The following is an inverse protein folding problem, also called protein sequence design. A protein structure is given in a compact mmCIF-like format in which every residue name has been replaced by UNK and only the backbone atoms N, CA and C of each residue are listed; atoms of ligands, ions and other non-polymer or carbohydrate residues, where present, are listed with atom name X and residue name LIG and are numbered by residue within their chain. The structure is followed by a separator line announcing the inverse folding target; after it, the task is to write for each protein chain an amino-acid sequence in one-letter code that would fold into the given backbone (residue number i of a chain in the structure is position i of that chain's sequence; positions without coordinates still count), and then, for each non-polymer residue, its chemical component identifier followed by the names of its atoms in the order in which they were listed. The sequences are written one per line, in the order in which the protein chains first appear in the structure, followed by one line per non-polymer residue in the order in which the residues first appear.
data_IF_826805788539
#
_entry.id   IF_826805788539
#
_cell.length_a   1.000
_cell.length_b   1.000
_cell.length_c   1.000
_cell.angle_alpha   90.00
_cell.angle_beta   90.00
_cell.angle_gamma   90.00
#
_symmetry.space_group_name_H-M   'P 1'
#
loop_
_entity.id
_entity.type
_entity.pdbx_description
1 polymer ?
#
# COMPACT_ATOMS: atom_id res chain seq x y z
N UNK A 1 1.31 20.43 -85.54
CA UNK A 1 0.74 19.40 -84.15
C UNK A 1 1.12 20.43 -83.45
N UNK A 2 0.21 21.02 -81.99
CA UNK A 2 0.16 21.76 -81.31
C UNK A 2 1.05 21.15 -80.13
N UNK A 3 1.79 21.99 -79.51
CA UNK A 3 1.97 21.71 -78.05
C UNK A 3 1.95 22.77 -77.20
N UNK A 4 0.95 22.91 -76.41
CA UNK A 4 0.83 24.00 -75.39
C UNK A 4 1.96 24.47 -74.19
N UNK A 5 2.75 25.02 -74.14
CA UNK A 5 3.41 25.42 -72.37
C UNK A 5 3.05 26.81 -71.82
N UNK A 6 2.27 26.67 -70.87
CA UNK A 6 1.63 27.35 -70.34
C UNK A 6 2.97 28.43 -69.42
N UNK A 7 2.70 29.85 -68.61
CA UNK A 7 2.81 30.39 -67.95
C UNK A 7 3.63 30.13 -66.46
N UNK A 8 4.75 30.92 -66.60
CA UNK A 8 5.12 31.21 -65.43
C UNK A 8 4.35 31.67 -64.01
N UNK A 9 4.40 31.03 -63.10
CA UNK A 9 3.77 31.67 -61.99
C UNK A 9 4.79 31.74 -60.54
N UNK A 10 5.06 32.53 -60.46
CA UNK A 10 5.44 33.24 -59.06
C UNK A 10 5.12 32.92 -58.03
N UNK A 11 5.59 32.03 -57.36
CA UNK A 11 4.98 31.83 -55.88
C UNK A 11 5.51 32.62 -54.78
N UNK A 12 5.26 33.87 -54.21
CA UNK A 12 4.89 34.62 -53.09
C UNK A 12 5.28 33.46 -51.80
N UNK A 13 6.43 33.15 -51.47
CA UNK A 13 6.39 32.50 -50.56
C UNK A 13 6.16 33.28 -49.20
N UNK A 14 5.13 33.75 -48.92
CA UNK A 14 4.90 34.64 -47.22
C UNK A 14 5.41 33.61 -45.97
N UNK A 15 6.44 33.88 -45.29
CA UNK A 15 6.74 32.84 -44.34
C UNK A 15 5.37 33.39 -43.01
N UNK A 16 4.54 32.18 -42.73
CA UNK A 16 3.92 32.16 -42.22
C UNK A 16 4.38 32.15 -40.40
N UNK A 17 4.68 32.94 -39.79
CA UNK A 17 4.84 33.00 -38.49
C UNK A 17 4.06 32.31 -37.90
N UNK A 18 4.72 31.56 -37.28
CA UNK A 18 3.47 30.90 -36.20
C UNK A 18 3.94 31.14 -35.39
N UNK A 19 3.34 31.96 -34.10
CA UNK A 19 3.25 31.95 -32.85
C UNK A 19 3.01 31.29 -31.80
N UNK A 20 4.28 30.49 -31.47
CA UNK A 20 3.97 29.45 -30.62
C UNK A 20 3.80 30.44 -29.30
N UNK A 21 2.38 30.90 -28.96
CA UNK A 21 1.60 30.58 -27.79
C UNK A 21 1.72 29.85 -26.69
N UNK A 22 2.92 29.51 -26.20
CA UNK A 22 2.66 27.97 -25.37
C UNK A 22 2.88 29.02 -23.78
N UNK A 23 1.84 29.57 -23.32
CA UNK A 23 1.44 29.55 -22.27
C UNK A 23 0.17 29.77 -21.49
N UNK A 24 -0.26 28.09 -21.83
CA UNK A 24 -1.31 27.19 -21.15
C UNK A 24 -0.70 27.68 -19.85
N UNK A 25 -1.45 28.70 -18.54
CA UNK A 25 -1.24 28.38 -17.56
C UNK A 25 -2.44 27.06 -16.76
N UNK A 26 -2.14 25.94 -16.76
CA UNK A 26 -2.72 24.90 -16.34
C UNK A 26 -3.62 25.61 -14.92
N UNK A 27 -4.91 26.16 -15.03
CA UNK A 27 -5.59 26.47 -13.46
C UNK A 27 -6.67 25.24 -13.25
N UNK A 28 -6.51 25.10 -12.08
CA UNK A 28 -7.11 23.93 -11.31
C UNK A 28 -7.79 24.70 -10.18
N UNK A 29 -9.11 24.10 -9.94
CA UNK A 29 -9.74 24.38 -8.73
C UNK A 29 -9.94 22.69 -7.89
N UNK A 30 -9.26 22.89 -6.85
CA UNK A 30 -8.77 21.87 -5.72
C UNK A 30 -9.76 22.31 -4.16
N UNK A 31 -10.58 21.21 -3.92
CA UNK A 31 -11.27 21.51 -2.63
C UNK A 31 -11.13 20.21 -1.69
N UNK A 32 -10.01 20.53 -0.87
CA UNK A 32 -10.16 19.18 0.31
C UNK A 32 -11.24 18.80 1.19
N UNK A 33 -11.85 17.11 1.10
CA UNK A 33 -12.62 16.94 1.84
C UNK A 33 -12.54 17.06 3.30
N UNK A 34 -13.60 16.65 3.87
CA UNK A 34 -14.01 17.22 5.58
C UNK A 34 -12.44 16.42 5.80
N UNK A 35 -11.95 17.09 7.16
CA UNK A 35 -10.88 16.34 7.66
C UNK A 35 -9.87 16.05 7.19
N UNK A 36 -9.38 16.21 5.83
CA UNK A 36 -8.43 16.23 5.14
C UNK A 36 -7.13 17.27 4.79
N UNK A 37 -6.26 16.50 4.89
CA UNK A 37 -5.26 17.69 4.26
C UNK A 37 -4.54 17.76 3.08
N UNK A 38 -4.82 18.41 2.04
CA UNK A 38 -3.92 18.31 0.61
C UNK A 38 -2.24 19.12 0.31
N UNK A 39 -1.52 18.08 0.14
CA UNK A 39 -0.10 19.14 0.67
C UNK A 39 0.12 18.61 -1.28
N UNK A 40 0.26 19.57 -1.85
CA UNK A 40 0.79 19.67 -3.12
C UNK A 40 2.41 20.19 -3.36
N UNK A 41 3.25 18.80 -3.99
CA UNK A 41 4.89 19.84 -3.43
C UNK A 41 6.15 19.14 -4.30
N UNK A 42 7.03 19.63 -4.94
CA UNK A 42 7.50 18.93 -5.55
C UNK A 42 8.90 18.65 -4.83
N UNK A 43 9.59 17.91 -5.56
CA UNK A 43 11.13 17.54 -5.12
C UNK A 43 11.90 18.91 -5.04
N UNK A 44 12.85 19.58 -4.21
CA UNK A 44 13.82 19.88 -3.96
C UNK A 44 14.84 20.13 -5.32
N UNK A 45 15.06 19.36 -5.97
CA UNK A 45 15.72 19.68 -7.30
C UNK A 45 15.51 19.49 -8.52
N UNK A 46 14.16 20.45 -8.46
CA UNK A 46 13.38 20.27 -9.97
C UNK A 46 12.72 22.24 -10.11
N UNK A 47 13.97 22.87 -10.51
CA UNK A 47 14.11 23.62 -12.00
C UNK A 47 12.86 24.85 -11.85
N UNK A 48 12.42 25.26 -10.96
CA UNK A 48 12.45 26.88 -10.80
C UNK A 48 10.50 27.00 -10.65
N UNK A 49 9.67 25.24 -11.24
CA UNK A 49 8.62 25.42 -11.36
C UNK A 49 7.62 25.47 -9.66
N UNK A 50 6.62 26.44 -9.46
CA UNK A 50 5.87 26.99 -8.59
C UNK A 50 4.85 26.50 -8.89
N UNK A 51 4.02 26.10 -7.64
CA UNK A 51 2.54 26.13 -7.20
C UNK A 51 2.11 27.33 -6.26
N UNK A 52 1.31 27.93 -7.03
CA UNK A 52 0.36 29.64 -6.95
C UNK A 52 -0.64 29.80 -6.46
N UNK A 53 -1.21 30.29 -5.53
CA UNK A 53 -2.80 30.92 -4.94
C UNK A 53 -2.75 32.31 -5.40
N UNK A 54 -4.20 32.63 -5.24
CA UNK A 54 -4.60 33.83 -5.61
C UNK A 54 -4.43 34.67 -7.49
N UNK A 55 -4.60 36.02 -7.60
CA UNK A 55 -4.92 36.70 -8.93
C UNK A 55 -3.58 38.13 -8.88
N UNK A 56 -2.74 38.25 -10.12
CA UNK A 56 -2.02 39.64 -10.02
C UNK A 56 -1.17 39.51 -8.92
N UNK A 57 -1.31 40.93 -8.50
CA UNK A 57 -0.67 41.36 -7.29
C UNK A 57 -0.49 40.89 -6.08
N UNK A 58 -1.31 39.73 -6.00
CA UNK A 58 -1.42 38.79 -4.47
C UNK A 58 -1.43 37.49 -4.75
N UNK A 59 -0.79 37.15 -5.66
CA UNK A 59 -0.67 35.65 -5.96
C UNK A 59 0.72 35.28 -5.27
N UNK A 60 0.69 34.25 -4.51
CA UNK A 60 1.64 33.62 -3.69
C UNK A 60 2.22 32.39 -4.49
N UNK A 61 3.27 32.36 -4.46
CA UNK A 61 3.93 31.19 -5.26
C UNK A 61 5.46 30.84 -4.20
N UNK A 62 5.14 29.33 -4.61
CA UNK A 62 5.83 28.37 -3.65
C UNK A 62 6.28 26.96 -4.39
N UNK A 63 7.43 26.28 -4.02
CA UNK A 63 7.24 24.98 -4.43
C UNK A 63 6.34 23.93 -3.55
N UNK A 64 5.77 24.72 -2.64
CA UNK A 64 4.61 23.52 -2.01
C UNK A 64 3.58 24.15 -1.53
N UNK A 65 2.27 24.02 -1.88
CA UNK A 65 1.10 24.34 -1.12
C UNK A 65 0.44 23.50 -0.21
N UNK A 66 -0.23 23.78 0.71
CA UNK A 66 -1.25 23.21 1.75
C UNK A 66 -2.23 23.38 1.97
N UNK A 67 -3.47 22.80 1.31
CA UNK A 67 -4.60 23.09 2.01
C UNK A 67 -5.49 22.53 3.01
N UNK A 68 -5.99 22.88 3.69
CA UNK A 68 -6.63 22.18 5.24
C UNK A 68 -7.77 22.62 5.50
N UNK A 69 -8.10 23.16 4.57
CA UNK A 69 -9.72 23.62 4.57
C UNK A 69 -10.94 23.27 3.85
N UNK A 70 -11.80 22.57 3.71
CA UNK A 70 -13.04 22.15 2.90
C UNK A 70 -13.10 23.30 2.30
N UNK A 71 -12.89 23.97 1.47
CA UNK A 71 -13.00 25.53 0.90
C UNK A 71 -12.55 25.25 -1.03
N UNK A 72 -13.53 25.40 -1.96
CA UNK A 72 -12.53 25.33 -2.81
C UNK A 72 -11.14 26.92 -3.12
N UNK A 73 -10.38 26.45 -3.39
CA UNK A 73 -9.00 26.72 -4.07
C UNK A 73 -8.33 27.01 -5.22
N UNK A 74 -8.11 28.17 -5.76
CA UNK A 74 -7.80 28.22 -7.65
C UNK A 74 -6.04 27.93 -7.42
N UNK A 75 -5.77 27.52 -8.06
CA UNK A 75 -3.95 26.75 -7.63
C UNK A 75 -3.87 26.82 -9.25
N UNK A 76 -2.73 27.95 -9.65
CA UNK A 76 -1.85 27.70 -11.08
C UNK A 76 -0.21 27.27 -10.82
N UNK A 77 0.09 27.03 -12.04
CA UNK A 77 1.71 26.38 -11.96
C UNK A 77 2.17 27.41 -13.16
N UNK A 78 3.37 27.53 -12.48
CA UNK A 78 4.53 28.57 -13.55
C UNK A 78 5.09 27.59 -14.79
N UNK A 79 4.81 26.22 -14.48
CA UNK A 79 5.15 25.57 -15.82
C UNK A 79 4.18 25.12 -16.70
N UNK A 80 4.39 24.33 -17.38
CA UNK A 80 3.55 24.33 -18.74
C UNK A 80 3.11 22.41 -18.28
N UNK A 81 3.87 21.84 -17.54
CA UNK A 81 3.79 20.01 -17.31
C UNK A 81 3.63 19.78 -15.98
N UNK A 82 3.05 20.56 -14.90
CA UNK A 82 3.78 20.42 -13.35
C UNK A 82 3.22 19.04 -13.06
N UNK A 83 2.72 18.05 -13.49
CA UNK A 83 2.01 16.38 -13.50
C UNK A 83 3.46 15.84 -12.92
N UNK A 84 4.58 16.46 -13.83
CA UNK A 84 5.52 15.34 -14.08
C UNK A 84 6.87 16.49 -12.68
N UNK A 85 6.24 17.14 -12.02
CA UNK A 85 7.06 18.04 -10.90
C UNK A 85 6.35 17.59 -9.51
N UNK A 86 5.66 17.86 -9.37
CA UNK A 86 4.82 17.29 -8.43
C UNK A 86 3.88 16.47 -8.03
N UNK A 87 4.24 16.18 -6.77
CA UNK A 87 3.78 14.82 -6.48
C UNK A 87 1.91 15.85 -5.23
N UNK A 88 1.29 14.95 -5.06
CA UNK A 88 -0.17 15.30 -4.21
C UNK A 88 -0.11 14.53 -2.84
N UNK A 89 0.02 15.18 -1.98
CA UNK A 89 -0.13 13.87 -0.80
C UNK A 89 -1.69 14.69 -0.02
N UNK A 90 -3.02 13.22 0.12
CA UNK A 90 -3.51 13.42 1.12
C UNK A 90 -3.40 12.80 2.40
N UNK A 91 -3.79 13.80 3.00
CA UNK A 91 -3.42 13.53 4.66
C UNK A 91 -4.51 13.02 5.23
N UNK A 92 -5.00 12.32 6.26
CA UNK A 92 -6.00 12.36 7.10
C UNK A 92 -5.71 11.91 8.42
N UNK A 93 -5.96 12.84 9.09
CA UNK A 93 -5.49 12.25 11.02
C UNK A 93 -6.57 11.69 11.65
N UNK A 94 -6.61 10.72 12.18
CA UNK A 94 -7.71 10.03 12.93
C UNK A 94 -7.00 10.19 14.46
N UNK A 95 -7.73 10.69 15.41
CA UNK A 95 -7.71 10.18 16.52
C UNK A 95 -8.72 9.27 16.97
N UNK A 96 -8.26 8.25 17.56
CA UNK A 96 -9.15 7.10 18.18
C UNK A 96 -9.40 7.74 19.50
N UNK A 97 -10.88 7.99 19.54
CA UNK A 97 -10.73 8.54 21.29
C UNK A 97 -11.54 7.54 22.32
N UNK A 98 -12.24 6.22 21.50
CA UNK A 98 -13.14 5.15 22.50
C UNK A 98 -12.59 3.89 21.88
N UNK A 99 -12.71 3.33 22.71
CA UNK A 99 -12.59 1.45 22.55
C UNK A 99 -13.88 0.76 21.75
N UNK A 100 -15.17 1.53 21.31
CA UNK A 100 -15.97 1.12 20.34
C UNK A 100 -15.84 1.92 18.99
N UNK A 101 -15.04 2.42 18.86
CA UNK A 101 -14.44 2.85 17.19
C UNK A 101 -14.36 1.76 16.09
N UNK A 102 -15.32 1.70 15.33
CA UNK A 102 -15.19 1.16 13.66
C UNK A 102 -15.21 2.22 12.95
N UNK A 103 -14.28 2.35 12.09
CA UNK A 103 -14.53 3.49 11.33
C UNK A 103 -14.26 3.05 9.78
N UNK A 104 -14.72 3.55 8.55
CA UNK A 104 -14.38 2.94 7.08
C UNK A 104 -13.28 3.70 7.07
N UNK A 105 -12.06 3.55 6.07
CA UNK A 105 -11.47 4.41 5.67
C UNK A 105 -11.84 4.68 4.42
N UNK A 106 -12.23 5.64 3.68
CA UNK A 106 -12.31 6.56 2.51
C UNK A 106 -11.41 6.62 1.86
N UNK A 107 -11.42 5.72 1.01
CA UNK A 107 -10.13 5.83 -0.09
C UNK A 107 -11.28 6.35 -1.40
N UNK A 108 -11.13 7.37 -1.49
CA UNK A 108 -11.93 8.47 -2.65
C UNK A 108 -11.12 9.53 -3.17
N UNK A 109 -11.06 9.81 -4.40
CA UNK A 109 -9.91 10.64 -4.80
C UNK A 109 -10.76 12.14 -4.30
N UNK A 110 -9.68 12.54 -3.17
CA UNK A 110 -10.14 13.38 -2.43
C UNK A 110 -9.93 14.70 -3.17
N UNK A 111 -11.53 15.64 -3.52
CA UNK A 111 -10.47 16.99 -3.31
C UNK A 111 -10.49 17.35 -5.15
N UNK A 112 -10.99 16.65 -6.20
CA UNK A 112 -11.50 17.27 -8.06
C UNK A 112 -10.90 16.00 -8.66
N UNK A 113 -11.77 15.86 -9.82
CA UNK A 113 -11.04 14.89 -10.65
C UNK A 113 -10.08 16.07 -11.66
N UNK A 114 -9.63 17.31 -11.20
CA UNK A 114 -8.57 17.66 -11.56
C UNK A 114 -6.79 17.38 -11.24
N UNK A 115 -7.39 16.90 -10.26
CA UNK A 115 -6.05 16.13 -9.05
C UNK A 115 -5.52 14.79 -9.81
N UNK A 116 -6.04 14.21 -11.06
CA UNK A 116 -5.99 12.67 -11.21
C UNK A 116 -4.98 12.83 -12.15
N UNK A 117 -4.38 13.77 -12.93
CA UNK A 117 -3.34 13.52 -13.71
C UNK A 117 -1.67 13.61 -12.93
N UNK A 118 -2.06 13.62 -11.77
CA UNK A 118 -0.77 13.66 -10.73
C UNK A 118 -0.75 12.46 -9.88
N UNK A 119 0.60 11.92 -9.73
CA UNK A 119 1.05 11.10 -9.01
C UNK A 119 0.28 11.29 -7.25
N UNK A 120 -0.47 10.73 -6.93
CA UNK A 120 -1.29 10.93 -5.52
C UNK A 120 -0.35 9.78 -4.40
N UNK A 121 -0.67 10.19 -3.16
CA UNK A 121 -0.39 9.50 -2.17
C UNK A 121 -1.41 9.80 -0.87
N UNK A 122 -1.96 9.03 -0.39
CA UNK A 122 -3.23 8.93 0.27
C UNK A 122 -2.59 8.31 1.63
N UNK A 123 -2.85 9.06 2.52
CA UNK A 123 -1.80 8.84 4.27
C UNK A 123 -2.47 8.95 5.34
N UNK A 124 -2.96 7.88 6.05
CA UNK A 124 -3.88 7.83 7.10
C UNK A 124 -3.37 7.22 8.45
N UNK A 125 -3.12 8.48 8.49
CA UNK A 125 -2.06 8.41 10.25
C UNK A 125 -3.26 8.37 11.19
N UNK A 126 -3.07 7.39 12.12
CA UNK A 126 -4.29 7.14 13.29
C UNK A 126 -3.68 6.90 14.63
N UNK A 127 -3.84 7.52 15.62
CA UNK A 127 -3.57 7.97 16.91
C UNK A 127 -4.40 7.54 18.00
N UNK A 128 -4.12 6.54 18.92
CA UNK A 128 -5.09 5.70 19.95
C UNK A 128 -4.75 5.85 21.11
N UNK A 129 -4.44 7.16 21.12
CA UNK A 129 -3.52 7.14 22.78
C UNK A 129 -4.81 6.35 24.13
N UNK A 130 -5.95 6.39 23.84
CA UNK A 130 -6.90 5.79 25.30
C UNK A 130 -7.42 4.54 24.44
N UNK A 131 -6.97 3.96 23.79
CA UNK A 131 -6.94 2.34 23.33
C UNK A 131 -6.39 1.63 23.61
N UNK A 132 -6.09 0.18 24.10
CA UNK A 132 -5.22 -0.78 24.28
C UNK A 132 -4.69 -0.69 23.03
N UNK A 133 -4.95 -0.83 21.99
CA UNK A 133 -4.37 -1.13 20.09
C UNK A 133 -5.83 -1.21 19.51
N UNK A 134 -4.79 -0.33 18.11
CA UNK A 134 -6.06 -0.32 17.30
C UNK A 134 -5.79 -1.50 15.73
N UNK A 135 -5.98 -1.27 14.81
CA UNK A 135 -5.95 -2.02 13.67
C UNK A 135 -6.63 -1.38 12.66
N UNK A 136 -6.10 -2.13 11.44
CA UNK A 136 -6.72 -1.71 10.02
C UNK A 136 -6.88 -3.35 9.62
N UNK A 137 -8.35 -3.05 8.69
CA UNK A 137 -8.75 -4.57 8.62
C UNK A 137 -8.71 -4.03 6.79
N UNK A 138 -8.68 -5.31 6.39
CA UNK A 138 -8.36 -5.56 4.68
C UNK A 138 -8.84 -7.06 4.39
N UNK A 139 -9.90 -7.25 5.59
CA UNK A 139 -9.85 -9.18 5.06
C UNK A 139 -10.67 -8.93 3.47
N UNK A 140 -11.67 -7.62 3.02
CA UNK A 140 -12.03 -8.27 2.08
C UNK A 140 -11.47 -8.03 0.97
N UNK A 141 -10.12 -7.09 0.71
CA UNK A 141 -9.31 -7.31 -0.83
C UNK A 141 -8.28 -8.34 -0.40
N UNK A 142 -7.65 -7.94 0.80
CA UNK A 142 -6.17 -8.64 0.96
C UNK A 142 -4.89 -8.15 0.70
N UNK A 143 -4.42 -8.39 1.48
CA UNK A 143 -2.78 -8.04 1.34
C UNK A 143 -1.62 -8.61 0.59
N UNK A 144 -0.66 -8.33 -0.29
CA UNK A 144 0.50 -9.33 -0.46
C UNK A 144 1.38 -9.09 -0.10
N UNK A 145 2.28 -8.76 0.60
CA UNK A 145 3.53 -8.51 0.78
C UNK A 145 4.49 -8.84 -0.32
N UNK A 146 5.35 -7.33 -0.91
CA UNK A 146 6.31 -7.97 -2.03
C UNK A 146 7.84 -6.78 -1.54
N UNK A 147 8.74 -7.34 -1.94
CA UNK A 147 10.25 -6.77 -2.16
C UNK A 147 9.91 -5.28 -2.15
N UNK A 148 10.53 -4.44 -1.64
CA UNK A 148 11.25 -3.09 -2.02
C UNK A 148 11.23 -2.44 -3.50
N UNK A 149 12.04 -3.29 -4.02
CA UNK A 149 12.04 -3.40 -5.98
C UNK A 149 11.17 -3.64 -6.74
N UNK A 150 9.76 -4.32 -6.00
CA UNK A 150 9.15 -4.95 -6.83
C UNK A 150 7.58 -4.20 -7.15
N UNK A 151 7.25 -4.10 -8.24
CA UNK A 151 5.82 -2.97 -8.31
C UNK A 151 4.79 -4.02 -8.47
N UNK A 152 3.96 -3.39 -7.84
CA UNK A 152 2.20 -3.77 -8.27
C UNK A 152 2.01 -3.89 -9.34
N UNK A 153 1.12 -4.95 -9.71
CA UNK A 153 1.06 -5.23 -11.06
C UNK A 153 -0.30 -4.47 -11.58
N UNK A 154 -1.24 -3.68 -10.77
CA UNK A 154 -1.64 -2.57 -11.06
C UNK A 154 -1.46 -0.89 -10.87
N UNK A 155 0.18 -1.31 -9.96
CA UNK A 155 0.67 0.01 -9.49
C UNK A 155 0.22 0.45 -9.06
N UNK A 156 -0.60 0.55 -7.92
CA UNK A 156 -1.30 0.76 -6.59
C UNK A 156 -0.40 0.17 -5.49
N UNK A 157 0.73 0.72 -4.75
CA UNK A 157 1.65 0.45 -4.06
C UNK A 157 0.54 0.53 -2.60
N UNK A 158 0.67 -0.47 -1.48
CA UNK A 158 0.45 0.27 0.21
C UNK A 158 1.36 -0.16 1.12
N UNK A 159 1.79 0.59 1.90
CA UNK A 159 2.82 0.90 2.86
C UNK A 159 2.07 0.93 3.95
N UNK A 160 2.58 0.18 4.86
CA UNK A 160 2.33 0.55 6.63
C UNK A 160 3.36 0.91 7.40
N UNK A 161 3.48 1.89 8.03
CA UNK A 161 4.24 1.66 9.58
C UNK A 161 4.11 1.95 10.70
N UNK A 162 4.73 1.66 11.51
CA UNK A 162 4.23 1.55 13.19
C UNK A 162 5.03 2.66 13.37
N UNK A 163 4.41 3.01 14.85
CA UNK A 163 5.47 4.10 15.61
C UNK A 163 6.96 3.33 15.99
N UNK A 164 7.46 4.86 16.18
CA UNK A 164 7.90 6.06 15.46
C UNK A 164 7.92 6.18 14.24
N UNK A 165 8.91 4.98 13.03
CA UNK A 165 9.03 5.24 11.78
C UNK A 165 9.46 3.71 11.63
N UNK A 166 8.60 3.10 11.87
CA UNK A 166 9.35 1.17 11.35
C UNK A 166 8.11 0.83 10.29
N UNK A 167 8.85 0.43 9.06
CA UNK A 167 8.73 -0.19 8.38
C UNK A 167 8.22 -1.48 8.22
N UNK A 168 6.52 -1.72 8.75
CA UNK A 168 5.91 -2.99 8.21
C UNK A 168 6.46 -3.63 6.97
N UNK A 169 5.89 -3.10 5.84
CA UNK A 169 6.21 -3.41 4.71
C UNK A 169 5.44 -2.61 3.81
N UNK A 170 5.97 -3.36 2.55
CA UNK A 170 5.20 -2.38 1.09
C UNK A 170 3.99 -4.07 0.90
N UNK A 171 3.23 -3.55 0.07
CA UNK A 171 2.05 -4.16 -0.32
C UNK A 171 1.47 -3.88 -1.48
N UNK A 172 0.86 -5.00 -2.55
CA UNK A 172 0.03 -5.46 -3.84
C UNK A 172 -1.43 -5.50 -2.98
N UNK A 173 -2.30 -5.72 -4.07
CA UNK A 173 -3.63 -6.59 -3.49
C UNK A 173 -3.66 -7.67 -3.65
N UNK A 174 -4.88 -8.33 -3.35
CA UNK A 174 -4.87 -10.03 -3.72
C UNK A 174 -4.02 -10.97 -2.57
N UNK A 175 -3.86 -10.96 -1.59
CA UNK A 175 -3.27 -11.64 -0.90
C UNK A 175 -3.85 -12.08 0.72
N UNK A 176 -2.44 -12.91 1.27
CA UNK A 176 -3.04 -13.54 2.54
C UNK A 176 -3.32 -12.74 3.67
N UNK A 177 -3.20 -11.20 3.29
CA UNK A 177 -2.63 -10.23 4.84
C UNK A 177 -4.13 -9.70 4.74
N UNK A 178 -4.78 -9.86 6.02
CA UNK A 178 -6.16 -9.73 6.31
C UNK A 178 -6.14 -8.14 7.34
N UNK A 179 -5.20 -8.59 8.26
CA UNK A 179 -5.40 -7.23 9.28
C UNK A 179 -4.09 -6.70 9.42
N UNK A 180 -3.62 -5.30 10.27
CA UNK A 180 -2.74 -5.07 10.63
C UNK A 180 -2.88 -4.24 12.18
N UNK A 181 -2.01 -4.62 12.96
CA UNK A 181 -2.48 -3.78 14.41
C UNK A 181 -1.29 -3.65 14.93
N UNK A 182 -1.65 -2.35 16.02
CA UNK A 182 -0.68 -1.39 16.63
C UNK A 182 -1.08 -0.75 17.84
N UNK A 183 0.07 -0.25 18.35
CA UNK A 183 -0.44 0.08 20.46
C UNK A 183 -0.95 1.47 19.93
N UNK A 184 -0.13 2.21 19.33
CA UNK A 184 -0.30 3.31 19.82
C UNK A 184 -0.76 4.69 18.50
N UNK A 185 0.04 4.31 17.72
CA UNK A 185 0.60 5.35 16.12
C UNK A 185 1.03 4.20 15.14
N UNK A 186 0.15 4.22 14.40
CA UNK A 186 0.53 3.96 12.76
C UNK A 186 -0.37 4.58 11.38
N UNK A 187 0.90 4.23 10.32
CA UNK A 187 0.30 4.72 9.48
C UNK A 187 0.18 4.13 8.26
N UNK A 188 -0.89 4.43 7.88
CA UNK A 188 -1.48 3.58 6.63
C UNK A 188 -1.24 4.47 5.10
N UNK A 189 -0.35 3.68 4.03
CA UNK A 189 -0.42 4.91 2.80
C UNK A 189 -0.94 4.07 1.38
N UNK A 190 -1.26 4.78 0.77
CA UNK A 190 -1.60 4.11 -0.43
C UNK A 190 -1.14 4.99 -1.90
N UNK A 191 0.04 4.65 -2.49
CA UNK A 191 0.70 5.54 -3.97
C UNK A 191 -0.40 5.42 -4.91
N UNK A 192 -0.41 6.27 -5.61
CA UNK A 192 -1.38 5.98 -6.76
C UNK A 192 -0.65 6.96 -8.12
N UNK A 193 -0.38 6.30 -9.15
CA UNK A 193 0.23 6.84 -9.86
C UNK A 193 -0.75 8.30 -11.20
N UNK A 194 -0.04 8.78 -11.60
CA UNK A 194 -0.63 9.94 -12.39
C UNK A 194 -1.70 9.59 -13.48
N UNK A 195 -2.62 9.78 -13.35
CA UNK A 195 -3.83 9.35 -14.67
C UNK A 195 -5.01 8.45 -13.96
N UNK A 196 -4.02 7.66 -13.22
CA UNK A 196 -5.31 6.69 -12.42
C UNK A 196 -6.28 6.66 -11.46
N UNK A 197 -7.33 5.90 -11.40
CA UNK A 197 -8.71 6.05 -10.16
C UNK A 197 -7.97 5.23 -9.14
N UNK A 198 -8.30 5.84 -8.40
CA UNK A 198 -7.99 4.96 -6.30
C UNK A 198 -9.36 4.32 -6.80
N UNK A 199 -8.84 3.19 -6.35
CA UNK A 199 -9.79 1.86 -6.19
C UNK A 199 -10.46 1.89 -4.84
N UNK A 200 -11.96 1.85 -4.89
CA UNK A 200 -12.45 1.73 -3.47
C UNK A 200 -12.61 0.18 -2.93
N UNK A 201 -11.16 -0.24 -2.05
CA UNK A 201 -11.00 -1.01 -1.12
C UNK A 201 -12.19 -1.03 -0.18
N UNK A 202 -12.16 -1.82 0.53
CA UNK A 202 -13.11 -1.33 2.01
C UNK A 202 -11.96 -2.16 2.89
N UNK A 203 -11.69 -1.04 3.20
CA UNK A 203 -10.57 -0.99 4.84
C UNK A 203 -11.47 -0.01 5.70
N UNK A 204 -10.67 -0.67 6.76
CA UNK A 204 -11.84 -0.14 8.03
C UNK A 204 -10.87 -0.14 9.04
N UNK A 205 -11.12 0.51 10.07
CA UNK A 205 -9.81 0.50 11.21
C UNK A 205 -10.83 -0.46 12.00
N UNK A 206 -10.05 -0.92 13.24
CA UNK A 206 -11.01 -1.56 14.62
C UNK A 206 -10.19 -1.39 16.01
N UNK A 207 -10.90 -1.34 16.73
CA UNK A 207 -10.14 -1.82 17.81
C UNK A 207 -9.86 -3.07 18.25
N UNK A 208 -8.58 -3.23 19.09
CA UNK A 208 -8.12 -4.44 18.92
C UNK A 208 -7.93 -5.11 20.16
N UNK A 209 -7.64 -5.95 20.61
CA UNK A 209 -6.76 -7.08 22.20
C UNK A 209 -5.65 -5.96 22.28
N UNK A 210 -5.19 -6.73 23.79
CA UNK A 210 -4.07 -6.03 24.64
C UNK A 210 -2.86 -6.95 23.32
N UNK A 211 -2.29 -6.20 22.93
CA UNK A 211 -0.42 -6.62 21.89
C UNK A 211 0.33 -6.15 22.66
N UNK A 212 1.35 -6.98 22.96
CA UNK A 212 2.81 -6.22 22.74
C UNK A 212 3.53 -5.95 22.03
N UNK A 213 3.31 -5.97 20.72
CA UNK A 213 4.23 -5.32 19.57
C UNK A 213 2.97 -5.34 18.55
N UNK A 214 3.71 -4.97 16.98
CA UNK A 214 2.81 -5.17 16.06
C UNK A 214 2.79 -6.04 15.40
N UNK A 215 1.00 -6.32 15.10
CA UNK A 215 1.24 -7.68 14.82
C UNK A 215 -0.07 -7.75 13.39
N UNK A 216 0.68 -8.61 12.80
CA UNK A 216 -0.19 -8.70 11.57
C UNK A 216 -0.75 -10.04 11.03
N UNK A 217 -1.78 -9.97 10.71
CA UNK A 217 -2.76 -11.37 10.65
C UNK A 217 -3.21 -11.35 8.99
N UNK A 218 -2.95 -12.76 9.31
CA UNK A 218 -3.19 -13.65 7.60
C UNK A 218 -3.95 -15.17 7.82
N UNK A 219 -5.21 -14.47 6.58
CA UNK A 219 -5.79 -15.66 6.64
C UNK A 219 -5.30 -16.34 5.25
N UNK A 220 -4.98 -17.55 5.24
CA UNK A 220 -4.51 -18.26 4.40
C UNK A 220 -5.70 -18.92 3.35
N UNK A 221 -5.23 -18.91 2.39
CA UNK A 221 -6.36 -19.27 1.66
C UNK A 221 -6.55 -20.71 1.32
N UNK A 222 -7.61 -21.12 0.73
CA UNK A 222 -7.90 -23.18 1.14
C UNK A 222 -7.09 -23.44 -0.50
N UNK A 223 -6.55 -24.68 -0.08
CA UNK A 223 -5.82 -25.40 -1.44
C UNK A 223 -4.52 -25.19 -0.94
N UNK A 224 -3.59 -25.45 -2.04
CA UNK A 224 -1.91 -25.67 -1.93
C UNK A 224 -1.49 -23.59 -2.06
N UNK A 225 -0.96 -23.32 -1.57
CA UNK A 225 -0.49 -21.93 -1.94
C UNK A 225 1.10 -21.68 -0.80
N UNK A 226 1.44 -20.79 -1.24
CA UNK A 226 2.82 -20.16 -0.55
C UNK A 226 2.72 -18.61 -0.74
N UNK A 227 2.96 -18.07 0.64
CA UNK A 227 2.84 -16.95 0.77
C UNK A 227 4.57 -16.53 1.92
N UNK A 228 5.11 -15.15 1.22
CA UNK A 228 6.20 -14.18 1.39
C UNK A 228 6.36 -13.39 2.03
N UNK A 229 6.71 -13.16 3.48
CA UNK A 229 7.05 -12.42 4.34
C UNK A 229 8.25 -11.55 4.74
N UNK A 230 8.38 -10.64 5.00
CA UNK A 230 9.76 -9.60 5.07
C UNK A 230 9.42 -9.26 6.47
N UNK A 231 10.96 -9.34 7.18
CA UNK A 231 10.79 -8.52 8.30
C UNK A 231 10.84 -6.74 8.19
N UNK A 232 10.12 -6.62 9.37
CA UNK A 232 10.36 -4.86 9.16
C UNK A 232 11.73 -4.30 8.77
N UNK A 233 11.32 -3.41 8.15
CA UNK A 233 12.59 -2.39 7.44
C UNK A 233 13.09 -3.10 6.18
N UNK A 234 13.12 -4.56 5.45
CA UNK A 234 13.53 -4.78 4.94
C UNK A 234 13.86 -4.48 3.19
N UNK A 235 14.94 -3.91 2.86
CA UNK A 235 16.06 -4.97 3.45
C UNK A 235 17.16 -4.78 3.98
N UNK A 236 16.67 -3.53 4.47
CA UNK A 236 17.92 -2.85 6.09
C UNK A 236 17.09 -3.27 6.85
N UNK A 237 18.39 -3.62 8.20
CA UNK A 237 17.99 -4.42 9.72
C UNK A 237 16.38 -4.11 10.22
N UNK A 238 16.23 -5.13 10.76
CA UNK A 238 15.00 -4.83 11.80
C UNK A 238 15.46 -4.38 13.16
N UNK A 239 15.03 -3.41 13.86
CA UNK A 239 15.12 -2.40 15.20
C UNK A 239 16.20 -3.73 16.42
N UNK A 240 16.57 -2.59 16.70
CA UNK A 240 17.35 -3.89 17.85
C UNK A 240 16.59 -3.88 19.15
N UNK A 241 16.68 -4.84 19.60
CA UNK A 241 15.41 -5.17 20.77
C UNK A 241 13.80 -5.49 20.31
N UNK A 242 13.88 -4.96 19.12
CA UNK A 242 12.33 -5.15 18.89
C UNK A 242 11.76 -6.50 18.35
N UNK A 243 10.70 -6.23 18.15
CA UNK A 243 9.12 -7.72 18.21
C UNK A 243 8.33 -7.37 17.17
N UNK A 244 8.07 -8.22 16.31
CA UNK A 244 7.07 -8.30 14.91
C UNK A 244 6.27 -9.58 15.12
N UNK A 245 4.87 -9.62 15.24
CA UNK A 245 4.37 -11.18 15.06
C UNK A 245 3.44 -11.04 13.81
N UNK A 246 3.40 -12.53 13.84
CA UNK A 246 2.69 -12.30 12.38
C UNK A 246 1.57 -13.68 13.06
N UNK A 247 0.16 -13.32 12.61
CA UNK A 247 -0.95 -14.29 13.00
C UNK A 247 -1.33 -15.48 11.64
N UNK A 248 -1.40 -16.35 11.68
CA UNK A 248 -1.87 -17.10 10.92
C UNK A 248 -3.27 -17.98 11.11
N UNK A 249 -4.00 -17.90 10.60
CA UNK A 249 -5.35 -18.36 10.08
C UNK A 249 -5.45 -19.62 8.89
N UNK A 250 -5.11 -20.87 9.50
CA UNK A 250 -5.18 -22.26 8.82
C UNK A 250 -5.85 -22.47 8.27
N UNK A 251 -6.75 -22.82 7.24
CA UNK A 251 -7.75 -23.49 7.20
C UNK A 251 -8.37 -24.55 7.30
N UNK A 252 -9.21 -25.39 7.78
CA UNK A 252 -9.14 -27.03 8.20
C UNK A 252 -8.84 -27.89 7.43
N UNK A 253 -8.21 -28.55 8.18
CA UNK A 253 -7.51 -29.88 7.22
C UNK A 253 -6.44 -28.98 6.28
N UNK A 254 -5.86 -27.98 6.17
CA UNK A 254 -4.72 -28.13 5.71
C UNK A 254 -3.90 -27.91 6.87
N UNK A 255 -2.65 -28.49 6.39
CA UNK A 255 -1.53 -28.36 7.21
C UNK A 255 -0.34 -26.69 6.69
N UNK A 256 0.55 -26.41 6.98
CA UNK A 256 1.27 -25.21 7.22
C UNK A 256 3.01 -25.53 7.30
N UNK A 257 3.77 -25.03 6.86
CA UNK A 257 5.29 -25.39 6.43
C UNK A 257 5.84 -23.84 6.38
N UNK A 258 6.52 -23.51 7.46
CA UNK A 258 7.44 -22.71 7.64
C UNK A 258 8.99 -22.71 6.98
N UNK A 259 9.92 -21.72 6.38
CA UNK A 259 10.63 -21.82 5.66
C UNK A 259 11.24 -20.42 6.20
N UNK A 260 12.99 -20.20 6.25
CA UNK A 260 13.55 -19.35 6.28
C UNK A 260 14.52 -19.11 5.61
N UNK A 261 14.47 -18.18 4.27
CA UNK A 261 15.12 -18.40 3.10
C UNK A 261 16.58 -17.01 2.94
N UNK A 262 16.33 -16.09 2.99
CA UNK A 262 17.15 -14.88 3.35
C UNK A 262 17.52 -14.23 4.63
N UNK A 263 18.15 -15.03 5.04
CA UNK A 263 18.79 -14.62 6.67
C UNK A 263 19.73 -14.16 6.98
N UNK A 264 19.80 -12.59 7.65
CA UNK A 264 20.96 -12.00 7.86
C UNK A 264 21.12 -12.14 9.26
N UNK A 265 21.81 -12.84 10.15
CA UNK A 265 21.76 -12.22 11.94
C UNK A 265 22.86 -11.15 12.37
N UNK A 266 22.07 -10.70 13.31
CA UNK A 266 23.06 -9.41 13.69
C UNK A 266 24.11 -10.18 14.74
N UNK A 267 25.21 -9.32 15.34
CA UNK A 267 25.61 -9.42 16.06
C UNK A 267 25.20 -9.13 17.81
N UNK A 268 24.69 -9.59 17.92
CA UNK A 268 24.42 -9.68 20.19
C UNK A 268 24.82 -9.33 21.12
N UNK A 269 24.93 -8.26 22.02
CA UNK A 269 25.13 -8.31 23.01
C UNK A 269 24.80 -8.71 24.03
N UNK A 270 23.51 -8.82 24.32
CA UNK A 270 22.29 -9.42 24.72
C UNK A 270 21.06 -10.27 24.13
N UNK A 271 20.64 -10.56 24.97
CA UNK A 271 19.07 -11.91 24.25
C UNK A 271 19.70 -12.50 22.79
N UNK A 272 18.84 -13.34 22.42
CA UNK A 272 19.05 -13.80 21.26
C UNK A 272 18.28 -13.68 20.05
N UNK A 273 18.17 -13.41 18.86
CA UNK A 273 17.28 -13.10 17.94
C UNK A 273 16.71 -14.50 17.77
N UNK A 274 15.45 -14.60 17.38
CA UNK A 274 14.93 -16.55 17.60
C UNK A 274 13.42 -16.18 16.49
N UNK A 275 13.05 -17.14 16.34
CA UNK A 275 11.61 -17.08 16.30
C UNK A 275 10.91 -18.14 17.18
N UNK A 276 9.53 -17.17 17.91
CA UNK A 276 8.89 -18.32 18.59
C UNK A 276 7.26 -18.14 18.17
N UNK A 277 7.10 -19.60 18.16
CA UNK A 277 5.83 -19.72 17.62
C UNK A 277 4.91 -20.68 18.70
N UNK A 278 3.79 -19.72 18.90
CA UNK A 278 2.66 -19.77 20.11
C UNK A 278 1.35 -20.81 19.11
N UNK A 279 1.10 -21.67 19.43
CA UNK A 279 -0.19 -22.83 19.50
C UNK A 279 -0.99 -22.60 20.16
N UNK A 280 -2.43 -22.85 19.85
CA UNK A 280 -3.67 -22.54 20.64
C UNK A 280 -3.66 -23.66 22.04
N UNK A 281 -3.55 -22.69 23.11
CA UNK A 281 -3.15 -24.27 24.10
C UNK A 281 -2.26 -25.07 24.38
N UNK A 282 -0.62 -24.16 23.97
CA UNK A 282 0.11 -24.88 23.96
C UNK A 282 1.39 -23.82 25.15
N UNK A 283 2.55 -24.21 25.60
CA UNK A 283 3.34 -23.73 25.48
C UNK A 283 4.55 -23.12 23.88
N UNK A 284 4.76 -22.00 24.24
CA UNK A 284 5.01 -21.32 23.13
C UNK A 284 6.73 -22.04 22.88
N UNK A 285 6.91 -22.33 21.45
CA UNK A 285 8.54 -23.21 21.25
C UNK A 285 9.70 -22.09 20.54
N UNK A 286 10.29 -21.88 21.13
CA UNK A 286 11.81 -21.00 20.86
C UNK A 286 12.39 -21.49 19.24
N UNK A 287 12.60 -21.19 18.56
CA UNK A 287 13.57 -21.90 17.40
C UNK A 287 14.35 -20.76 16.87
N UNK A 288 15.81 -21.08 16.84
CA UNK A 288 16.66 -20.23 16.34
C UNK A 288 16.49 -19.84 14.57
N UNK A 289 17.57 -18.96 14.51
CA UNK A 289 17.09 -18.34 13.24
C UNK A 289 18.17 -19.58 11.53
N UNK A 290 18.99 -20.12 12.64
CA UNK A 290 19.94 -21.28 11.56
C UNK A 290 19.47 -22.40 11.89
N UNK A 291 18.42 -23.03 12.72
CA UNK A 291 18.34 -24.19 12.23
C UNK A 291 16.38 -24.50 11.60
N UNK A 292 16.21 -25.68 11.69
CA UNK A 292 15.18 -25.54 10.98
C UNK A 292 13.83 -25.64 11.54
N UNK A 293 13.13 -24.70 11.06
CA UNK A 293 11.87 -24.61 11.05
C UNK A 293 10.45 -25.67 10.96
N UNK A 294 9.45 -25.61 11.74
CA UNK A 294 8.78 -26.45 11.73
C UNK A 294 8.01 -26.69 10.66
N UNK A 295 7.71 -28.18 9.75
CA UNK A 295 7.55 -28.26 8.38
C UNK A 295 5.92 -28.60 8.51
N UNK A 296 5.12 -29.18 9.32
CA UNK A 296 3.89 -29.96 9.24
C UNK A 296 2.90 -28.96 11.19
N UNK A 297 2.53 -28.22 10.49
CA UNK A 297 1.51 -27.16 11.88
C UNK A 297 0.06 -27.08 11.10
N UNK A 298 -0.67 -27.97 12.02
CA UNK A 298 -1.97 -28.11 11.88
C UNK A 298 -2.34 -26.90 12.61
N UNK A 299 -3.79 -26.18 11.87
CA UNK A 299 -4.31 -25.29 12.76
C UNK A 299 -3.44 -23.96 12.90
N UNK A 300 -4.55 -23.21 13.08
CA UNK A 300 -4.17 -21.64 13.35
C UNK A 300 -2.86 -21.15 14.47
N UNK A 301 -1.86 -20.73 14.60
CA UNK A 301 -0.47 -20.53 15.10
C UNK A 301 -0.41 -18.52 14.98
N UNK A 302 0.47 -18.65 15.89
CA UNK A 302 1.09 -16.72 16.22
C UNK A 302 3.15 -17.60 15.81
N UNK A 303 3.43 -16.71 14.97
CA UNK A 303 5.12 -16.68 14.69
C UNK A 303 5.58 -15.24 15.39
N UNK A 304 6.81 -15.29 16.27
CA UNK A 304 6.79 -13.81 16.53
C UNK A 304 8.18 -13.78 16.06
N UNK A 305 8.76 -12.89 15.45
CA UNK A 305 10.20 -12.61 15.29
C UNK A 305 10.57 -11.92 16.35
N UNK A 306 11.48 -12.11 17.30
CA UNK A 306 11.98 -11.48 18.23
C UNK A 306 13.67 -10.45 17.73
N UNK A 307 14.16 -9.80 17.46
CA UNK A 307 15.50 -9.65 17.45
C UNK A 307 16.12 -9.28 18.90
N UNK A 308 17.47 -9.51 18.64
CA UNK A 308 18.24 -9.06 20.36
C UNK A 308 18.81 -7.49 20.41
N UNK A 309 19.40 -7.73 21.31
CA UNK A 309 19.93 -6.30 21.50
C UNK A 309 21.21 -5.87 20.94
N UNK A 310 21.99 -5.52 19.68
CA UNK A 310 22.30 -5.87 18.94
C UNK A 310 23.78 -4.70 19.13
N UNK A 311 24.67 -5.34 18.74
CA UNK A 311 26.02 -4.50 18.64
C UNK A 311 26.15 -3.09 17.45
N UNK A 312 25.60 -2.21 18.02
CA UNK A 312 25.77 -0.98 17.04
C UNK A 312 26.89 -0.65 16.46
N UNK A 313 27.91 -1.23 16.85
CA UNK A 313 29.36 -0.84 15.50
C UNK A 313 29.21 -0.91 14.18
N UNK A 314 29.55 -0.13 13.66
CA UNK A 314 29.42 0.38 11.87
C UNK A 314 30.25 -0.78 11.04
N UNK A 315 30.17 -1.94 11.78
CA UNK A 315 30.37 -3.68 10.93
C UNK A 315 29.54 -4.21 11.73
N UNK A 316 28.91 -4.48 12.31
CA UNK A 316 27.81 -5.57 12.51
C UNK A 316 26.65 -5.24 11.53
N UNK A 317 26.56 -6.61 10.75
CA UNK A 317 25.27 -6.90 9.94
C UNK A 317 23.99 -6.92 10.60
N UNK A 318 22.67 -5.95 10.50
CA UNK A 318 21.62 -6.43 10.74
C UNK A 318 20.81 -7.74 10.63
N UNK A 319 19.69 -7.76 11.76
CA UNK A 319 18.87 -8.61 11.39
C UNK A 319 17.68 -8.55 10.18
N UNK A 320 17.60 -9.05 9.26
CA UNK A 320 17.44 -9.43 7.80
C UNK A 320 16.46 -10.65 8.02
N UNK A 321 14.99 -10.47 7.80
CA UNK A 321 14.35 -12.00 7.54
C UNK A 321 13.62 -12.68 6.44
N UNK A 322 13.83 -13.40 5.29
CA UNK A 322 12.69 -13.10 4.41
C UNK A 322 11.90 -14.94 4.54
N UNK A 323 10.86 -14.71 5.10
CA UNK A 323 9.81 -16.26 5.32
C UNK A 323 9.01 -16.68 4.54
N UNK A 324 9.32 -17.58 4.25
CA UNK A 324 8.45 -18.39 2.94
C UNK A 324 7.03 -19.18 3.92
N UNK A 325 5.82 -18.84 3.96
CA UNK A 325 4.51 -19.99 4.59
C UNK A 325 3.81 -20.71 3.45
N UNK A 326 4.07 -21.97 3.63
CA UNK A 326 3.95 -22.97 2.42
C UNK A 326 2.12 -23.06 3.30
N UNK A 327 1.20 -23.60 2.34
CA UNK A 327 0.08 -24.16 2.92
C UNK A 327 -0.04 -25.36 1.66
N UNK A 328 -0.50 -26.29 2.34
CA UNK A 328 -0.58 -27.79 1.70
C UNK A 328 -2.10 -28.75 2.32
N UNK A 329 -2.83 -28.88 1.17
CA UNK A 329 -3.73 -29.41 2.11
C UNK A 329 -3.78 -31.59 1.42
N UNK A 330 -3.97 -31.93 2.05
CA UNK A 330 -3.85 -33.24 1.96
C UNK A 330 -5.88 -33.78 0.97
N UNK A 331 -6.72 -32.87 0.63
CA UNK A 331 -7.60 -33.17 -0.14
C UNK A 331 -7.14 -32.62 -1.39
N UNK A 332 -7.63 -33.95 -2.19
CA UNK A 332 -7.83 -33.46 -3.87
C UNK A 332 -8.77 -32.39 -4.18
N UNK A 333 -7.61 -31.73 -5.06
CA UNK A 333 -8.40 -30.24 -5.30
C UNK A 333 -9.32 -31.06 -6.27
N UNK A 334 -10.31 -30.86 -6.75
CA UNK A 334 -11.63 -31.39 -7.89
C UNK A 334 -11.66 -30.32 -8.59
N UNK A 335 -10.94 -30.51 -9.96
CA UNK A 335 -11.18 -29.58 -11.11
C UNK A 335 -12.20 -29.77 -11.37
N UNK A 336 -13.30 -29.30 -11.23
CA UNK A 336 -14.16 -29.16 -12.20
C UNK A 336 -14.46 -28.54 -13.57
N UNK A 337 -14.19 -29.52 -14.61
CA UNK A 337 -14.61 -29.03 -16.14
C UNK A 337 -15.80 -28.97 -16.49
N UNK A 338 -16.65 -27.70 -16.61
CA UNK A 338 -18.05 -27.88 -17.02
C UNK A 338 -17.78 -28.46 -18.51
N UNK A 339 -16.64 -28.40 -19.58
CA UNK A 339 -16.89 -28.85 -21.09
C UNK A 339 -16.36 -30.48 -20.62
N UNK A 340 -15.92 -30.72 -20.22
CA UNK A 340 -16.17 -32.37 -20.17
C UNK A 340 -16.87 -33.35 -19.66
N UNK A 341 -17.72 -32.67 -18.26
CA UNK A 341 -18.80 -33.46 -17.94
C UNK A 341 -19.86 -32.79 -18.11
N UNK A 342 -20.76 -33.13 -19.20
CA UNK A 342 -21.83 -32.98 -19.94
C UNK A 342 -23.53 -33.20 -18.89
N UNK A 343 -23.10 -33.99 -17.66
CA UNK A 343 -23.99 -34.18 -16.48
C UNK A 343 -24.00 -33.26 -15.44
N UNK A 344 -23.31 -32.38 -15.39
CA UNK A 344 -22.44 -31.47 -14.28
C UNK A 344 -23.45 -30.07 -14.81
N UNK A 345 -24.70 -29.50 -14.07
CA UNK A 345 -25.15 -28.79 -14.27
C UNK A 345 -24.94 -27.21 -13.17
N UNK A 346 -24.52 -26.81 -13.46
CA UNK A 346 -24.80 -24.89 -12.28
C UNK A 346 -25.90 -24.18 -12.06
N UNK A 347 -26.65 -24.36 -11.45
CA UNK A 347 -27.42 -23.43 -11.37
C UNK A 347 -27.09 -22.35 -10.43
N UNK A 348 -27.20 -21.28 -11.13
CA UNK A 348 -27.08 -20.11 -10.55
C UNK A 348 -28.25 -19.30 -10.38
N UNK A 349 -29.07 -19.44 -9.13
CA UNK A 349 -30.02 -18.48 -9.02
C UNK A 349 -29.60 -16.68 -8.71
N UNK A 350 -30.06 -15.82 -9.25
CA UNK A 350 -30.22 -14.31 -9.10
C UNK A 350 -30.95 -14.32 -8.05
N UNK A 351 -30.26 -14.16 -6.83
CA UNK A 351 -31.15 -13.60 -5.72
C UNK A 351 -31.45 -12.36 -5.55
N UNK A 352 -30.59 -11.58 -6.81
CA UNK A 352 -30.67 -9.83 -6.44
C UNK A 352 -31.33 -9.46 -7.64
N UNK A 353 -32.23 -8.22 -7.72
CA UNK A 353 -32.90 -7.79 -9.56
C UNK A 353 -31.68 -6.57 -9.83
N UNK A 354 -30.64 -6.64 -9.48
CA UNK A 354 -29.39 -5.88 -9.97
C UNK A 354 -29.31 -6.58 -11.47
N UNK A 355 -29.48 -4.97 -12.09
CA UNK A 355 -29.28 -5.47 -13.43
C UNK A 355 -27.73 -5.25 -13.85
N UNK A 356 -27.42 -4.68 -12.75
CA UNK A 356 -25.70 -4.95 -13.65
C UNK A 356 -24.54 -6.32 -12.89
N UNK A 357 -25.71 -7.33 -12.36
CA UNK A 357 -24.96 -8.59 -12.05
C UNK A 357 -24.44 -9.38 -13.04
N UNK A 358 -23.57 -9.16 -13.94
CA UNK A 358 -23.45 -10.41 -15.19
C UNK A 358 -21.98 -11.44 -14.54
N UNK A 359 -23.15 -12.71 -14.76
CA UNK A 359 -21.92 -13.80 -14.48
C UNK A 359 -21.50 -13.91 -15.90
N UNK A 360 -19.81 -14.30 -15.50
CA UNK A 360 -19.03 -14.18 -17.23
C UNK A 360 -18.62 -15.43 -16.56
#
# INVERSE_FOLDING_TARGET
MSFYRPGSASALILPAIFFYLVSGVQMLTVTPDPNTTINISSSAQNQGCQVCTGSGSSQLCSTSLLLTRPIPVSVTFTCPKPQGVFSVEILQYIEMKTSSFSGLIIQKDSGSQSLLDFQRRFTWTVNATLTPSFGFDFNATGLRQIHPSVSCPDHHTYTLWSAPNVLVGKFCRFGPISRAQFLNLGIFSLDVPAGQRVQQDNFSLFVGEIISSTKVSLTLPIGNSSSELLSPNYPNSFSSDDVMEWSFMVPAKHTTAVTLHSVTQPKCVRKTAAVEYTFLRRAGLVYRLDEPQPGKIPGSFSMVLRNCEMDETLSSSGLTLNVMVSVSSDQVLCNVDLHEDPKLSLHVINVSPDPRCTIQ
#
